data_IF_185025060869
#
_entry.id   IF_185025060869
#
_cell.length_a   1.000
_cell.length_b   1.000
_cell.length_c   1.000
_cell.angle_alpha   90.00
_cell.angle_beta   90.00
_cell.angle_gamma   90.00
#
_symmetry.space_group_name_H-M   'P 1'
#
loop_
_entity.id
_entity.type
_entity.pdbx_description
1 polymer ?
#
# COMPACT_ATOMS: atom_id res chain seq x y z
N UNK A 1 -26.09 -10.22 -13.96
CA UNK A 1 -25.57 -8.83 -13.34
C UNK A 1 -25.09 -7.85 -14.12
N UNK A 2 -25.26 -6.61 -14.14
CA UNK A 2 -25.17 -5.67 -14.56
C UNK A 2 -24.14 -5.33 -13.89
N UNK A 3 -22.77 -4.86 -14.19
CA UNK A 3 -21.54 -4.49 -13.49
C UNK A 3 -22.12 -3.39 -13.97
N UNK A 4 -22.56 -1.99 -13.58
CA UNK A 4 -22.75 -0.29 -14.12
C UNK A 4 -21.66 0.01 -12.65
N UNK A 5 -20.49 -0.10 -13.29
CA UNK A 5 -19.47 0.89 -11.70
C UNK A 5 -20.07 2.23 -12.17
N UNK A 6 -21.02 2.75 -10.75
CA UNK A 6 -20.92 4.08 -10.79
C UNK A 6 -19.71 4.76 -10.19
N UNK A 7 -19.59 5.68 -10.56
CA UNK A 7 -18.61 6.99 -9.80
C UNK A 7 -18.77 7.00 -7.69
N UNK A 8 -20.01 6.94 -8.12
CA UNK A 8 -20.40 6.73 -6.53
C UNK A 8 -19.82 6.44 -5.80
N UNK A 9 -19.65 4.68 -6.23
CA UNK A 9 -19.40 3.60 -5.29
C UNK A 9 -18.05 3.41 -5.35
N UNK A 10 -17.23 4.45 -5.95
CA UNK A 10 -15.90 4.34 -6.07
C UNK A 10 -15.26 5.33 -5.04
N UNK A 11 -16.44 6.36 -4.78
CA UNK A 11 -15.70 7.22 -3.62
C UNK A 11 -15.26 6.88 -2.26
N UNK A 12 -15.41 5.92 -1.76
CA UNK A 12 -14.95 5.78 -1.06
C UNK A 12 -13.32 4.92 -0.96
N UNK A 13 -13.15 4.45 -1.67
CA UNK A 13 -11.91 4.19 -2.49
C UNK A 13 -11.17 5.18 -2.30
N UNK A 14 -11.38 6.71 -2.92
CA UNK A 14 -9.96 7.82 -3.65
C UNK A 14 -8.96 7.41 -2.64
N UNK A 15 -9.08 8.00 -1.14
CA UNK A 15 -7.94 7.99 -1.00
C UNK A 15 -6.86 6.45 -0.97
N UNK A 16 -7.22 5.59 -1.00
CA UNK A 16 -6.37 4.36 -1.69
C UNK A 16 -6.02 4.51 -3.16
N UNK A 17 -7.26 5.27 -3.87
CA UNK A 17 -6.48 5.60 -5.25
C UNK A 17 -5.67 6.65 -5.58
N UNK A 18 -5.58 7.77 -4.53
CA UNK A 18 -4.62 8.46 -4.60
C UNK A 18 -3.42 7.73 -3.90
N UNK A 19 -3.07 6.95 -3.39
CA UNK A 19 -1.87 6.50 -2.98
C UNK A 19 -1.32 5.20 -4.06
N UNK A 20 -2.09 5.12 -4.87
CA UNK A 20 -1.91 4.06 -5.97
C UNK A 20 -1.23 5.11 -7.34
N UNK A 21 -2.52 5.70 -7.52
CA UNK A 21 -1.64 6.91 -8.46
C UNK A 21 -0.64 7.55 -8.12
N UNK A 22 0.08 8.03 -7.10
CA UNK A 22 0.88 8.53 -6.54
C UNK A 22 1.87 7.31 -6.44
N UNK A 23 1.98 6.04 -6.29
CA UNK A 23 2.77 5.45 -7.09
C UNK A 23 3.32 5.63 -8.54
N UNK A 24 2.10 5.54 -8.80
CA UNK A 24 2.42 5.52 -11.17
C UNK A 24 3.12 6.74 -10.99
N UNK A 25 3.00 7.61 -10.42
CA UNK A 25 3.49 9.34 -10.80
C UNK A 25 4.83 9.16 -10.58
N UNK A 26 5.24 8.40 -9.41
CA UNK A 26 6.73 8.71 -9.36
C UNK A 26 7.70 7.12 -9.85
N UNK A 27 6.79 6.21 -10.31
CA UNK A 27 7.16 5.35 -11.34
C UNK A 27 7.66 6.26 -12.58
N UNK A 28 6.92 7.00 -13.52
CA UNK A 28 7.04 7.66 -14.11
C UNK A 28 7.61 8.93 -14.15
N UNK A 29 8.41 10.04 -12.86
CA UNK A 29 9.49 10.43 -12.51
C UNK A 29 10.68 10.03 -12.70
N UNK A 30 10.55 8.32 -12.07
CA UNK A 30 12.08 7.92 -12.30
C UNK A 30 12.17 7.48 -13.40
N UNK A 31 11.43 7.23 -14.53
CA UNK A 31 11.60 6.88 -15.89
C UNK A 31 12.22 8.19 -16.42
N UNK A 32 11.83 9.55 -16.01
CA UNK A 32 11.93 10.97 -16.88
C UNK A 32 13.27 11.49 -16.44
N UNK A 33 13.49 11.13 -15.10
CA UNK A 33 14.67 11.90 -14.31
C UNK A 33 14.79 11.14 -13.19
N UNK A 34 15.48 10.66 -12.63
CA UNK A 34 16.11 10.31 -11.38
C UNK A 34 16.72 11.67 -10.31
N UNK A 35 16.07 11.70 -9.62
CA UNK A 35 15.63 12.99 -8.65
C UNK A 35 15.16 12.83 -6.99
N UNK A 36 15.91 11.94 -6.69
CA UNK A 36 15.54 11.77 -4.81
C UNK A 36 14.72 12.36 -4.07
N UNK A 37 15.26 13.80 -3.90
CA UNK A 37 14.46 15.03 -3.66
C UNK A 37 13.15 15.22 -4.27
N UNK A 38 13.12 14.89 -5.56
CA UNK A 38 11.71 15.09 -6.20
C UNK A 38 11.00 13.51 -5.62
N UNK A 39 11.27 12.98 -5.79
CA UNK A 39 10.45 11.39 -5.88
C UNK A 39 9.96 11.46 -4.13
N UNK A 40 11.20 11.72 -3.28
CA UNK A 40 10.56 11.57 -1.89
C UNK A 40 9.81 12.61 -1.60
N UNK A 41 9.83 13.98 -1.76
CA UNK A 41 8.82 14.84 -1.68
C UNK A 41 7.37 14.63 -2.78
N UNK A 42 7.17 14.58 -3.58
CA UNK A 42 5.95 13.85 -4.62
C UNK A 42 5.17 13.02 -3.76
N UNK A 43 6.20 11.42 -3.21
CA UNK A 43 5.77 10.57 -2.24
C UNK A 43 4.78 11.07 -0.90
N UNK A 44 5.58 11.98 -0.37
CA UNK A 44 5.27 12.89 1.33
C UNK A 44 3.80 13.57 0.74
N UNK A 45 3.91 14.22 -0.48
CA UNK A 45 2.80 15.02 -1.08
C UNK A 45 1.79 14.20 -0.98
N UNK A 46 1.79 13.23 -2.02
CA UNK A 46 0.33 12.15 -1.81
C UNK A 46 -0.06 11.70 -1.04
N UNK A 47 1.07 10.95 0.10
CA UNK A 47 0.57 10.52 1.45
C UNK A 47 -0.23 11.23 2.11
N UNK A 48 0.70 12.59 2.11
CA UNK A 48 -0.47 13.70 2.91
C UNK A 48 -2.15 14.15 2.31
N UNK A 49 -1.81 14.11 1.28
CA UNK A 49 -3.13 14.45 0.77
C UNK A 49 -4.16 13.38 1.06
N UNK A 50 -3.70 12.03 0.25
CA UNK A 50 -4.75 11.11 0.96
C UNK A 50 -4.94 10.95 2.85
N UNK A 51 -3.82 11.48 3.73
CA UNK A 51 -4.48 11.14 4.67
C UNK A 51 -5.67 12.65 5.24
N UNK A 52 -5.32 13.68 4.77
CA UNK A 52 -6.16 15.05 4.70
C UNK A 52 -7.42 14.91 4.13
N UNK A 53 -7.69 13.64 3.02
CA UNK A 53 -8.81 13.38 2.54
C UNK A 53 -9.70 12.62 3.50
N UNK A 54 -8.99 11.53 4.03
CA UNK A 54 -9.58 10.79 5.03
C UNK A 54 -10.20 11.54 6.52
N UNK A 55 -8.93 12.12 7.10
CA UNK A 55 -9.25 13.48 8.02
C UNK A 55 -10.55 14.49 7.97
N UNK A 56 -10.70 15.04 6.76
CA UNK A 56 -11.63 15.46 6.32
C UNK A 56 -12.89 14.93 6.42
N UNK A 57 -13.10 14.08 5.70
CA UNK A 57 -14.70 13.02 5.63
C UNK A 57 -14.39 12.21 7.01
N UNK A 58 -13.87 12.09 7.94
CA UNK A 58 -14.00 11.46 9.41
C UNK A 58 -14.86 12.72 10.32
N UNK A 59 -14.26 14.06 10.11
CA UNK A 59 -14.58 15.12 10.16
C UNK A 59 -15.93 15.80 10.22
N UNK A 60 -15.94 15.58 9.33
CA UNK A 60 -16.82 16.61 8.35
C UNK A 60 -18.80 15.79 8.71
N UNK A 61 -18.81 14.71 9.43
CA UNK A 61 -19.80 13.86 9.89
C UNK A 61 -20.84 13.26 8.97
N UNK A 62 -20.10 13.38 7.58
CA UNK A 62 -21.27 13.19 6.27
C UNK A 62 -21.09 11.80 6.22
N UNK A 63 -20.05 10.71 6.56
CA UNK A 63 -19.64 9.57 6.43
C UNK A 63 -20.94 8.80 6.51
N UNK A 64 -21.28 7.61 5.58
CA UNK A 64 -21.76 6.94 5.27
C UNK A 64 -20.99 5.56 4.79
N UNK A 65 -21.55 4.33 5.55
CA UNK A 65 -20.55 3.50 5.27
C UNK A 65 -21.06 2.79 3.94
N UNK A 66 -20.40 2.08 3.13
CA UNK A 66 -20.02 1.57 1.84
C UNK A 66 -19.44 0.79 1.77
N UNK A 67 -20.42 -0.32 1.00
CA UNK A 67 -19.88 -1.27 0.50
C UNK A 67 -19.35 -1.09 -0.88
N UNK A 68 -18.56 -0.93 -1.35
CA UNK A 68 -17.43 -1.48 -2.79
C UNK A 68 -17.74 -2.62 -3.61
N UNK A 69 -18.56 -3.11 -4.50
CA UNK A 69 -18.74 -4.44 -5.23
C UNK A 69 -18.43 -5.92 -4.37
N UNK A 70 -19.06 -5.44 -3.30
CA UNK A 70 -19.02 -6.57 -2.18
C UNK A 70 -17.64 -7.27 -1.60
N UNK A 71 -17.09 -6.52 -1.63
CA UNK A 71 -15.34 -6.52 -1.93
C UNK A 71 -15.15 -6.39 -0.89
N UNK A 72 -15.19 -4.64 -0.48
CA UNK A 72 -14.16 -3.96 0.01
C UNK A 72 -15.35 -3.14 0.84
N UNK A 73 -15.52 -3.00 2.02
CA UNK A 73 -16.48 -2.15 3.07
C UNK A 73 -15.39 -0.69 3.80
N UNK A 74 -16.06 0.25 3.43
CA UNK A 74 -15.33 1.24 3.91
C UNK A 74 -16.34 1.99 5.63
N UNK A 75 -15.91 1.80 6.33
CA UNK A 75 -16.40 2.13 7.25
C UNK A 75 -15.53 3.50 8.50
N UNK A 76 -16.08 3.66 9.81
CA UNK A 76 -15.44 4.36 10.39
C UNK A 76 -13.91 3.95 10.94
N UNK A 77 -14.08 2.49 11.15
CA UNK A 77 -13.41 1.68 11.74
C UNK A 77 -12.04 1.76 10.78
N UNK A 78 -12.58 1.02 8.95
CA UNK A 78 -11.42 1.09 8.46
C UNK A 78 -10.78 2.67 7.96
N UNK A 79 -11.31 3.56 7.95
CA UNK A 79 -10.88 4.87 7.88
C UNK A 79 -10.29 5.29 8.94
N UNK A 80 -10.19 5.31 9.89
CA UNK A 80 -9.57 4.86 11.11
C UNK A 80 -8.25 4.24 10.62
N UNK A 81 -8.19 3.15 10.50
CA UNK A 81 -6.99 1.99 10.16
C UNK A 81 -6.19 2.92 9.35
N UNK A 82 -7.12 3.37 8.01
CA UNK A 82 -5.97 3.42 6.75
C UNK A 82 -5.50 5.10 7.32
N UNK A 83 -5.77 5.75 7.97
CA UNK A 83 -5.49 7.06 8.91
C UNK A 83 -3.82 6.65 9.66
N UNK A 84 -3.79 5.96 10.20
CA UNK A 84 -2.86 5.47 10.85
C UNK A 84 -1.92 4.82 10.04
N UNK A 85 -2.07 3.72 9.30
CA UNK A 85 -0.89 3.64 8.09
C UNK A 85 -0.80 4.21 7.07
N UNK A 86 -1.18 5.35 7.00
CA UNK A 86 -1.15 6.66 6.13
C UNK A 86 0.21 7.73 7.12
N UNK A 87 0.01 7.61 8.30
CA UNK A 87 0.60 8.42 9.56
C UNK A 87 2.20 7.40 9.59
N UNK A 88 2.04 6.32 9.91
CA UNK A 88 3.24 5.31 9.68
C UNK A 88 3.69 5.21 8.32
N UNK A 89 3.47 5.45 7.05
CA UNK A 89 3.62 5.36 5.92
C UNK A 89 4.44 6.92 5.85
N UNK A 90 3.87 7.60 6.03
CA UNK A 90 4.57 9.11 6.12
C UNK A 90 5.95 9.32 7.05
N UNK A 91 5.85 8.66 8.54
CA UNK A 91 6.92 8.61 9.36
C UNK A 91 8.10 7.96 8.42
N UNK A 92 8.19 6.88 8.19
CA UNK A 92 8.54 5.60 7.03
C UNK A 92 9.61 6.32 6.12
N UNK A 93 8.60 7.14 5.13
CA UNK A 93 9.08 7.64 4.09
C UNK A 93 10.45 8.58 4.29
N UNK A 94 10.04 9.40 5.22
CA UNK A 94 10.84 10.78 6.38
C UNK A 94 11.47 9.67 6.72
N UNK A 95 11.53 9.08 7.58
CA UNK A 95 13.13 8.63 7.68
C UNK A 95 13.81 7.93 7.11
N UNK A 96 13.61 6.99 5.72
CA UNK A 96 14.00 6.46 4.70
C UNK A 96 14.81 7.01 3.79
N UNK A 97 14.32 8.60 3.76
CA UNK A 97 15.04 9.68 2.74
C UNK A 97 17.01 9.61 3.78
N UNK A 98 16.88 10.36 4.66
CA UNK A 98 18.24 10.19 5.60
C UNK A 98 19.12 9.02 5.68
N UNK A 99 17.99 8.00 5.55
CA UNK A 99 18.84 6.36 5.35
C UNK A 99 19.39 6.38 3.85
N UNK A 100 18.66 6.36 3.05
CA UNK A 100 19.13 5.77 1.68
C UNK A 100 19.89 7.08 0.73
N UNK A 101 20.13 7.87 1.34
CA UNK A 101 21.30 9.41 1.00
C UNK A 101 22.53 8.72 1.22
N UNK A 102 22.89 7.88 2.01
CA UNK A 102 23.97 7.08 2.24
C UNK A 102 24.67 6.06 1.27
N UNK A 103 23.78 5.61 0.33
CA UNK A 103 23.47 4.69 -0.77
C UNK A 103 24.08 5.19 -1.84
N UNK A 104 24.40 4.94 -2.82
CA UNK A 104 24.73 5.17 -3.94
C UNK A 104 23.80 5.12 -5.46
N UNK A 105 23.73 3.68 -4.86
CA UNK A 105 22.22 3.26 -6.19
C UNK A 105 21.60 3.30 -5.94
N UNK A 106 20.10 3.73 -6.69
CA UNK A 106 19.24 3.19 -7.02
C UNK A 106 18.03 3.78 -6.08
N UNK A 107 18.30 5.05 -5.64
CA UNK A 107 17.37 5.33 -4.29
C UNK A 107 15.95 5.45 -4.23
N UNK A 108 15.29 6.02 -5.53
CA UNK A 108 14.40 6.37 -5.73
C UNK A 108 12.97 5.46 -5.77
N UNK A 109 13.68 3.66 -5.87
CA UNK A 109 12.57 2.68 -6.05
C UNK A 109 11.82 2.50 -4.83
N UNK A 110 12.61 2.49 -3.81
CA UNK A 110 12.46 1.81 -2.83
C UNK A 110 10.60 2.75 -2.30
N UNK A 111 10.59 3.84 -2.48
CA UNK A 111 9.38 4.65 -2.30
C UNK A 111 8.31 4.23 -3.37
N UNK A 112 8.54 3.61 -4.31
CA UNK A 112 7.51 2.88 -5.03
C UNK A 112 6.81 1.20 -4.58
N UNK A 113 7.76 0.56 -3.94
CA UNK A 113 7.78 -0.11 -2.84
C UNK A 113 7.15 -0.16 -1.90
N UNK A 114 7.72 1.28 -0.92
CA UNK A 114 6.86 1.76 0.43
C UNK A 114 5.09 2.24 -0.23
N UNK A 115 4.65 2.74 -1.40
CA UNK A 115 3.70 3.11 -1.73
C UNK A 115 2.44 1.99 -1.84
N UNK A 116 3.56 0.85 -3.07
CA UNK A 116 2.53 -0.31 -3.13
C UNK A 116 1.79 -1.08 -1.72
N UNK A 117 3.20 -1.34 -0.87
CA UNK A 117 2.75 -1.72 0.42
C UNK A 117 1.63 -1.06 1.61
N UNK A 118 2.08 0.11 1.25
CA UNK A 118 0.77 1.10 1.80
C UNK A 118 -0.68 0.90 1.20
N UNK A 119 -0.23 1.11 0.19
CA UNK A 119 -2.11 0.64 -1.12
C UNK A 119 -2.39 -0.79 -0.79
N UNK A 120 -1.48 -2.11 -0.54
CA UNK A 120 -2.07 -3.29 -0.33
C UNK A 120 -2.42 -3.11 1.41
N UNK A 121 -2.19 -2.21 2.13
CA UNK A 121 -2.08 -2.29 3.40
C UNK A 121 -3.65 -1.85 3.64
N UNK A 122 -3.65 -0.37 2.79
CA UNK A 122 -5.06 0.45 3.17
C UNK A 122 -6.18 -0.66 2.83
N UNK A 123 -6.37 -1.15 1.41
CA UNK A 123 -6.81 -2.59 0.77
C UNK A 123 -7.19 -3.66 1.72
N UNK A 124 -6.46 -3.87 2.54
CA UNK A 124 -6.35 -5.35 3.53
C UNK A 124 -7.42 -4.76 4.18
N UNK A 125 -7.34 -3.53 4.95
CA UNK A 125 -8.14 -3.23 6.40
C UNK A 125 -9.83 -3.27 5.63
N UNK A 126 -9.75 -2.39 4.64
CA UNK A 126 -11.30 -2.29 3.78
C UNK A 126 -11.62 -3.84 3.08
N UNK A 127 -11.21 -4.91 2.81
CA UNK A 127 -11.53 -5.83 2.49
C UNK A 127 -12.81 -6.49 3.64
N UNK A 128 -13.93 -6.98 2.73
CA UNK A 128 -14.64 -8.10 2.96
C UNK A 128 -15.05 -9.33 2.61
N UNK A 129 -14.38 -9.43 1.87
CA UNK A 129 -14.44 -10.48 1.33
C UNK A 129 -13.06 -11.26 0.82
N UNK A 130 -12.97 -12.52 1.41
CA UNK A 130 -11.33 -13.38 0.87
C UNK A 130 -10.66 -13.49 0.05
N UNK A 131 -11.62 -13.37 -1.27
CA UNK A 131 -10.53 -13.09 -2.42
C UNK A 131 -9.87 -11.60 -1.94
N UNK A 132 -10.43 -10.94 -1.82
CA UNK A 132 -10.35 -9.59 -1.48
C UNK A 132 -8.84 -9.05 -0.55
N UNK A 133 -8.95 -9.95 0.46
CA UNK A 133 -7.88 -10.13 1.93
C UNK A 133 -7.02 -10.65 1.27
N UNK A 134 -7.07 -11.56 0.86
CA UNK A 134 -5.97 -12.24 0.24
C UNK A 134 -5.42 -11.24 -0.99
N UNK A 135 -5.66 -11.21 -1.96
CA UNK A 135 -5.04 -10.03 -2.44
C UNK A 135 -4.36 -8.58 -2.18
N UNK A 136 -5.56 -8.28 -1.49
CA UNK A 136 -4.68 -6.99 -0.60
C UNK A 136 -3.40 -7.91 -0.08
N UNK A 137 -3.36 -8.64 1.17
CA UNK A 137 -2.09 -8.94 1.86
C UNK A 137 -0.82 -9.08 0.49
N UNK A 138 -1.20 -9.56 -0.14
CA UNK A 138 0.19 -10.23 -1.18
C UNK A 138 0.80 -8.78 -1.34
N UNK A 139 -0.44 -8.24 -1.96
CA UNK A 139 -0.06 -6.78 -2.79
C UNK A 139 0.88 -5.69 -1.73
N UNK A 140 0.33 -5.92 -0.36
CA UNK A 140 1.06 -5.41 0.90
C UNK A 140 2.47 -6.39 1.28
N UNK A 141 2.74 -7.58 1.01
CA UNK A 141 3.86 -8.71 1.22
C UNK A 141 5.01 -8.56 0.17
N UNK A 142 4.49 -8.30 -1.17
CA UNK A 142 5.37 -8.71 -2.23
C UNK A 142 6.67 -7.41 -2.20
N UNK A 143 5.86 -6.19 -1.84
CA UNK A 143 6.84 -5.16 -1.90
C UNK A 143 7.40 -4.95 -0.62
N UNK A 144 7.61 -5.20 0.20
CA UNK A 144 7.99 -5.72 1.71
C UNK A 144 9.10 -6.44 1.76
N UNK A 145 8.98 -7.70 0.47
CA UNK A 145 10.35 -8.28 -0.07
C UNK A 145 11.48 -7.77 -0.59
N UNK A 146 11.15 -7.07 -1.37
CA UNK A 146 11.64 -5.86 -2.36
C UNK A 146 12.24 -4.97 -1.34
N UNK A 147 11.76 -4.54 -0.54
CA UNK A 147 12.54 -3.39 0.51
C UNK A 147 13.31 -3.82 1.44
N UNK A 148 13.16 -5.49 1.96
CA UNK A 148 14.23 -6.34 2.74
C UNK A 148 15.48 -6.50 1.84
N UNK A 149 15.35 -6.40 0.67
CA UNK A 149 16.27 -7.09 -0.49
C UNK A 149 17.17 -5.62 -1.26
N UNK A 150 16.39 -4.89 -0.86
CA UNK A 150 16.90 -3.17 -1.04
C UNK A 150 18.41 -3.18 -1.15
N UNK A 151 19.33 -3.05 -0.34
CA UNK A 151 20.37 -3.16 -0.12
C UNK A 151 21.14 -4.41 -0.33
N UNK A 152 20.96 -4.60 -1.74
CA UNK A 152 21.36 -6.12 -2.34
C UNK A 152 23.20 -6.01 -2.30
N UNK A 153 24.16 -5.06 -1.81
CA UNK A 153 25.17 -5.03 -2.02
C UNK A 153 25.96 -5.70 -0.43
N UNK A 154 24.81 -5.80 0.36
CA UNK A 154 24.23 -6.76 1.57
C UNK A 154 24.07 -7.91 1.01
N UNK A 155 25.22 -9.08 1.54
CA UNK A 155 24.87 -10.55 1.06
C UNK A 155 23.76 -10.77 2.21
N UNK A 156 23.44 -10.33 3.32
CA UNK A 156 23.03 -10.50 4.52
C UNK A 156 21.34 -9.85 3.77
N UNK A 157 21.33 -8.85 3.24
CA UNK A 157 20.40 -8.11 2.82
C UNK A 157 18.87 -9.30 1.97
N UNK A 158 20.12 -9.75 0.80
CA UNK A 158 19.64 -10.56 0.05
C UNK A 158 18.92 -11.71 1.09
N UNK A 159 19.57 -12.50 1.41
CA UNK A 159 19.59 -13.55 1.79
C UNK A 159 18.16 -13.47 2.82
N UNK A 160 17.98 -12.35 3.37
CA UNK A 160 16.96 -11.78 4.61
C UNK A 160 15.56 -11.77 3.96
N UNK A 161 15.50 -10.93 2.62
CA UNK A 161 14.32 -11.03 1.37
C UNK A 161 14.12 -12.33 1.12
N UNK A 162 15.57 -13.29 0.57
CA UNK A 162 14.80 -14.77 0.02
C UNK A 162 14.19 -15.54 1.19
N UNK A 163 14.73 -15.05 2.63
CA UNK A 163 13.72 -16.32 3.82
C UNK A 163 13.04 -15.94 3.96
N UNK A 164 12.48 -14.18 4.29
CA UNK A 164 11.44 -13.69 4.02
C UNK A 164 9.95 -14.23 2.90
N UNK A 165 10.56 -14.19 2.00
CA UNK A 165 10.02 -14.21 0.72
C UNK A 165 9.55 -16.26 0.90
N UNK A 166 10.12 -17.11 1.03
CA UNK A 166 10.08 -18.66 1.47
C UNK A 166 9.02 -18.56 2.45
N UNK A 167 9.09 -18.04 3.78
CA UNK A 167 8.40 -18.23 4.65
C UNK A 167 6.98 -17.67 4.77
N UNK A 168 7.14 -16.32 3.83
CA UNK A 168 5.79 -16.04 3.25
C UNK A 168 4.48 -16.31 2.12
N UNK A 169 5.32 -17.11 1.69
CA UNK A 169 4.84 -18.04 0.54
C UNK A 169 4.26 -19.18 1.02
N UNK A 170 5.02 -19.71 1.94
CA UNK A 170 4.36 -21.01 2.53
C UNK A 170 3.01 -20.34 3.35
N UNK A 171 3.08 -19.43 4.06
CA UNK A 171 2.01 -19.08 5.19
C UNK A 171 0.90 -18.72 4.01
N UNK A 172 1.09 -18.14 2.75
CA UNK A 172 0.13 -17.53 1.93
C UNK A 172 -0.49 -18.94 1.73
N UNK A 173 0.29 -19.88 0.96
CA UNK A 173 -0.11 -21.03 0.36
C UNK A 173 -1.13 -21.49 1.49
N UNK A 174 -0.68 -21.65 2.81
CA UNK A 174 -2.00 -22.32 4.02
C UNK A 174 -3.05 -21.84 3.95
N UNK A 175 -2.80 -20.61 4.19
CA UNK A 175 -3.91 -19.20 4.48
C UNK A 175 -5.09 -20.08 2.86
N UNK A 176 -4.81 -20.02 1.77
CA UNK A 176 -5.01 -20.44 0.71
C UNK A 176 -6.00 -21.92 0.90
N UNK A 177 -5.18 -22.59 1.19
CA UNK A 177 -5.98 -23.65 1.49
C UNK A 177 -6.70 -24.17 2.78
N UNK A 178 -6.72 -22.82 3.68
CA UNK A 178 -7.87 -23.02 5.02
C UNK A 178 -9.03 -22.48 4.13
N UNK A 179 -8.50 -20.88 3.15
CA UNK A 179 -9.83 -20.68 2.69
C UNK A 179 -10.78 -21.57 1.58
N UNK A 180 -9.92 -22.28 0.95
CA UNK A 180 -10.49 -23.42 0.10
C UNK A 180 -11.38 -24.40 0.63
N UNK A 181 -10.88 -25.00 2.07
CA UNK A 181 -12.03 -25.51 2.83
C UNK A 181 -13.34 -24.80 3.43
N UNK A 182 -13.19 -23.67 3.83
CA UNK A 182 -14.11 -22.76 4.06
C UNK A 182 -15.16 -22.70 2.64
N UNK A 183 -14.62 -22.81 1.25
CA UNK A 183 -15.64 -23.13 0.66
C UNK A 183 -16.30 -24.05 -0.24
N UNK A 184 -15.40 -25.00 0.05
CA UNK A 184 -15.92 -26.64 -0.05
C UNK A 184 -17.05 -26.95 0.48
#
# INVERSE_FOLDING_TARGET
>A
MNFTLSFSELMPLVPVMIVALTSVVVMLLIAIKRNHNLVATTTVVGLNLSAILIAYTMFSGHFVPANVMGMFMVDPFTMLYQFLILIAALACSTLSHAYIETYKDNREELYILLLCSVAGAMLLVASSHYAAFFISLELMSIPVYGMLAYTHQRSQSLEAGIKYLVLSATASAMLLLGMAYIYA
#
